data_IF_113764281942
#
_entry.id   IF_113764281942
#
_cell.length_a   1.000
_cell.length_b   1.000
_cell.length_c   1.000
_cell.angle_alpha   90.00
_cell.angle_beta   90.00
_cell.angle_gamma   90.00
#
_symmetry.space_group_name_H-M   'P 1'
#
loop_
_entity.id
_entity.type
_entity.pdbx_description
1 polymer ?
#
# COMPACT_ATOMS: atom_id res chain seq x y z
N UNK A 1 8.15 15.37 14.66
CA UNK A 1 7.17 15.60 13.56
C UNK A 1 7.69 14.36 12.70
N UNK A 2 6.11 13.51 12.38
CA UNK A 2 6.62 12.35 11.39
C UNK A 2 7.06 12.49 10.25
N UNK A 3 7.58 11.88 9.75
CA UNK A 3 8.94 11.68 8.60
C UNK A 3 7.45 12.06 7.17
N UNK A 4 8.08 12.92 6.44
CA UNK A 4 7.62 13.29 4.72
C UNK A 4 8.61 12.64 4.12
N UNK A 5 8.17 11.42 3.52
CA UNK A 5 8.96 11.18 2.48
C UNK A 5 8.80 9.90 1.71
N UNK A 6 7.69 10.09 0.91
CA UNK A 6 8.32 8.90 -0.39
C UNK A 6 7.17 9.27 -1.69
N UNK A 7 7.50 10.40 -2.44
CA UNK A 7 6.53 10.93 -4.16
C UNK A 7 7.43 9.78 -4.26
N UNK A 8 6.74 8.31 -5.19
CA UNK A 8 6.58 7.85 -6.12
C UNK A 8 7.62 5.90 -5.49
N UNK A 9 7.37 5.96 -4.41
CA UNK A 9 8.01 4.57 -3.37
C UNK A 9 6.55 3.22 -3.09
N UNK A 10 7.04 2.19 -3.38
CA UNK A 10 6.36 1.42 -2.60
C UNK A 10 5.61 1.29 -1.01
N UNK A 11 4.55 2.12 -1.00
CA UNK A 11 4.04 2.22 0.37
C UNK A 11 3.20 0.95 1.16
N UNK A 12 3.35 1.50 2.53
CA UNK A 12 2.74 -0.03 3.48
C UNK A 12 1.30 0.22 3.28
N UNK A 13 0.67 -1.18 3.40
CA UNK A 13 -0.93 -1.56 2.59
C UNK A 13 -1.60 -0.80 3.81
N UNK A 14 -1.12 -0.06 5.28
CA UNK A 14 -1.96 0.67 6.08
C UNK A 14 -1.34 1.83 5.85
N UNK A 15 -0.31 2.26 5.34
CA UNK A 15 -0.45 3.99 5.23
C UNK A 15 -1.10 4.07 3.44
N UNK A 16 -1.47 3.19 2.72
CA UNK A 16 -2.14 3.42 1.57
C UNK A 16 -3.73 3.46 2.43
N UNK A 17 -4.20 2.20 2.90
CA UNK A 17 -5.50 2.48 3.49
C UNK A 17 -5.66 3.61 3.66
N UNK A 18 -4.81 4.51 5.03
CA UNK A 18 -5.33 5.72 5.40
C UNK A 18 -4.94 6.65 4.60
N UNK A 19 -4.47 6.81 3.86
CA UNK A 19 -4.16 7.96 2.22
C UNK A 19 -5.80 7.74 1.54
N UNK A 20 -6.30 6.54 1.60
CA UNK A 20 -7.39 6.11 0.38
C UNK A 20 -8.90 6.42 1.28
N UNK A 21 -8.75 6.44 2.68
CA UNK A 21 -9.74 6.39 3.67
C UNK A 21 -10.25 4.99 3.74
N UNK A 22 -9.52 3.76 3.28
CA UNK A 22 -10.36 2.61 3.28
C UNK A 22 -9.73 1.69 4.01
N UNK A 23 -10.55 0.86 4.79
CA UNK A 23 -9.87 -0.15 5.28
C UNK A 23 -9.15 -1.41 5.11
N UNK A 24 -7.79 -2.00 5.76
CA UNK A 24 -6.90 -2.43 5.25
C UNK A 24 -7.69 -3.73 4.14
N UNK A 25 -8.72 -4.44 4.74
CA UNK A 25 -9.34 -5.47 4.25
C UNK A 25 -9.91 -5.07 2.64
N UNK A 26 -10.30 -3.61 2.24
CA UNK A 26 -10.60 -3.53 1.16
C UNK A 26 -9.25 -3.78 0.17
N UNK A 27 -7.79 -3.12 0.39
CA UNK A 27 -6.99 -3.09 -0.18
C UNK A 27 -6.77 -4.33 -0.66
N UNK A 28 -7.10 -5.12 0.74
CA UNK A 28 -6.43 -6.76 0.47
C UNK A 28 -7.55 -7.43 -0.66
N UNK A 29 -8.74 -7.12 -0.57
CA UNK A 29 -9.96 -7.25 -1.59
C UNK A 29 -9.33 -7.00 -3.04
N UNK A 30 -9.11 -5.53 -3.23
CA UNK A 30 -8.23 -5.37 -4.56
C UNK A 30 -7.25 -6.05 -4.66
N UNK A 31 -6.24 -6.66 -4.28
CA UNK A 31 -5.29 -7.33 -4.49
C UNK A 31 -5.75 -8.79 -5.27
N UNK A 32 -6.58 -9.63 -4.54
CA UNK A 32 -7.35 -10.42 -5.01
C UNK A 32 -8.64 -10.07 -6.00
N UNK A 33 -8.94 -9.15 -6.18
CA UNK A 33 -9.64 -8.81 -7.48
C UNK A 33 -8.97 -8.70 -8.74
N UNK A 34 -7.22 -8.64 -8.68
CA UNK A 34 -6.14 -8.09 -9.32
C UNK A 34 -6.43 -6.17 -10.07
N UNK A 35 -6.99 -5.30 -8.86
CA UNK A 35 -7.22 -4.04 -8.88
C UNK A 35 -5.78 -3.22 -8.22
N UNK A 36 -5.04 -3.90 -7.51
CA UNK A 36 -3.85 -3.48 -6.80
C UNK A 36 -2.95 -4.53 -6.72
N UNK A 37 -1.77 -3.79 -7.24
CA UNK A 37 -0.30 -4.92 -7.43
C UNK A 37 0.28 -4.56 -5.76
N UNK A 38 0.25 -5.75 -5.30
CA UNK A 38 1.17 -5.70 -3.87
C UNK A 38 2.46 -6.44 -3.59
N UNK A 39 3.84 -5.88 -3.77
CA UNK A 39 4.88 -6.41 -4.06
C UNK A 39 5.16 -6.53 -2.56
N UNK A 40 5.80 -7.77 -2.64
CA UNK A 40 6.54 -8.02 -1.17
C UNK A 40 7.92 -7.79 -0.89
N UNK A 41 7.91 -7.14 0.28
CA UNK A 41 9.11 -6.70 0.44
C UNK A 41 10.21 -7.31 0.66
N UNK A 42 11.70 -7.33 0.94
CA UNK A 42 12.33 -8.12 1.21
C UNK A 42 12.79 -8.40 2.66
N UNK A 43 11.96 -7.13 3.63
CA UNK A 43 11.97 -7.50 5.25
C UNK A 43 10.48 -8.67 5.44
N UNK A 44 9.57 -9.18 4.46
CA UNK A 44 8.77 -9.63 4.43
C UNK A 44 7.34 -8.59 5.02
N UNK A 45 7.16 -7.62 4.61
CA UNK A 45 6.53 -6.72 4.76
C UNK A 45 5.95 -6.41 3.46
N UNK A 46 4.21 -6.55 3.12
CA UNK A 46 3.49 -5.94 2.06
C UNK A 46 3.21 -4.74 1.70
N UNK A 47 4.11 -4.45 1.15
CA UNK A 47 3.99 -2.92 0.35
C UNK A 47 2.94 -3.15 -1.20
N UNK A 48 2.27 -2.13 -1.10
CA UNK A 48 1.34 -1.41 -2.16
C UNK A 48 2.21 -0.41 -3.11
N UNK A 49 1.85 -1.01 -4.19
CA UNK A 49 2.64 -0.07 -5.79
C UNK A 49 0.96 0.69 -5.80
N UNK A 50 1.60 2.20 -5.53
CA UNK A 50 0.32 2.78 -6.38
C UNK A 50 0.90 3.59 -7.17
N UNK A 51 0.72 2.90 -8.37
CA UNK A 51 0.88 4.02 -9.80
C UNK A 51 0.20 5.02 -9.97
N UNK A 52 1.20 6.35 -9.55
CA UNK A 52 0.43 7.36 -9.45
C UNK A 52 -0.78 7.51 -10.59
#
# INVERSE_FOLDING_TARGET
MADQQAVGGPIRLGQAAEMLGVSVETLRRWEADGRLSMTRSEGGQRLVEMEQ
#
